data_IF_313410424268
#
_entry.id   IF_313410424268
#
_cell.length_a   1.000
_cell.length_b   1.000
_cell.length_c   1.000
_cell.angle_alpha   90.00
_cell.angle_beta   90.00
_cell.angle_gamma   90.00
#
_symmetry.space_group_name_H-M   'P 1'
#
loop_
_entity.id
_entity.type
_entity.pdbx_description
1 polymer ?
#
# COMPACT_ATOMS: atom_id res chain seq x y z
N UNK A 1 -18.29 15.37 -11.29
CA UNK A 1 -17.05 15.21 -10.36
C UNK A 1 -17.77 14.20 -10.00
N UNK A 2 -16.91 13.37 -9.21
CA UNK A 2 -17.81 12.25 -7.91
C UNK A 2 -16.38 11.97 -7.27
N UNK A 3 -16.58 12.10 -5.59
CA UNK A 3 -15.87 11.36 -4.96
C UNK A 3 -16.07 10.08 -3.92
N UNK A 4 -15.29 9.87 -3.78
CA UNK A 4 -15.65 8.31 -3.19
C UNK A 4 -14.32 7.90 -2.02
N UNK A 5 -14.65 7.53 -1.06
CA UNK A 5 -14.04 7.04 0.48
C UNK A 5 -14.23 5.52 0.49
N UNK A 6 -13.58 4.72 1.06
CA UNK A 6 -13.72 3.91 1.99
C UNK A 6 -12.38 3.40 2.60
N UNK A 7 -12.89 3.15 3.85
CA UNK A 7 -11.65 2.40 4.85
C UNK A 7 -11.76 0.59 4.50
N UNK A 8 -10.11 0.40 4.43
CA UNK A 8 -10.17 -1.40 4.28
C UNK A 8 -9.10 -1.39 5.31
N UNK A 9 -9.75 -2.35 6.07
CA UNK A 9 -9.16 -3.20 7.19
C UNK A 9 -8.07 -4.12 6.65
N UNK A 10 -7.12 -3.80 6.80
CA UNK A 10 -6.12 -5.36 6.67
C UNK A 10 -5.95 -6.27 7.79
N UNK A 11 -5.80 -7.78 7.57
CA UNK A 11 -5.45 -8.47 8.61
C UNK A 11 -4.41 -8.68 8.87
N UNK A 12 -3.52 -8.85 9.96
CA UNK A 12 -1.77 -9.02 10.21
C UNK A 12 -1.49 -9.70 9.15
N UNK A 13 -0.37 -9.35 8.80
CA UNK A 13 0.37 -10.25 7.77
C UNK A 13 1.96 -9.92 8.36
N UNK A 14 2.81 -11.07 8.00
CA UNK A 14 3.86 -11.13 8.58
C UNK A 14 5.15 -9.88 7.88
N UNK A 15 6.05 -9.80 8.40
CA UNK A 15 7.13 -8.67 8.09
C UNK A 15 7.65 -8.76 6.58
N UNK A 16 7.38 -8.08 5.61
CA UNK A 16 7.53 -8.02 4.27
C UNK A 16 6.45 -7.39 3.07
N UNK A 17 6.67 -7.73 1.59
CA UNK A 17 6.10 -7.30 1.04
C UNK A 17 5.00 -8.05 0.33
N UNK A 18 3.92 -7.22 0.49
CA UNK A 18 2.33 -8.77 0.31
C UNK A 18 1.48 -7.44 -0.82
N UNK A 19 1.16 -8.31 -1.61
CA UNK A 19 0.20 -8.26 -2.92
C UNK A 19 -1.08 -7.54 -2.44
N UNK A 20 -1.90 -6.48 -2.41
CA UNK A 20 -3.10 -6.33 -2.09
C UNK A 20 -4.29 -5.00 -2.77
N UNK A 21 -3.42 -5.74 -4.35
CA UNK A 21 -4.59 -5.40 -5.41
C UNK A 21 -5.54 -5.66 -5.35
N UNK A 22 -5.93 -7.01 -4.77
CA UNK A 22 -6.93 -7.59 -4.79
C UNK A 22 -8.18 -7.28 -3.63
N UNK A 23 -7.64 -6.82 -2.76
CA UNK A 23 -8.18 -6.35 -1.75
C UNK A 23 -8.58 -4.84 -1.71
N UNK A 24 -7.54 -4.33 -2.37
CA UNK A 24 -8.26 -3.30 -2.52
C UNK A 24 -9.12 -2.74 -3.78
N UNK A 25 -9.11 -3.75 -5.00
CA UNK A 25 -9.92 -3.83 -5.86
C UNK A 25 -11.71 -4.12 -5.30
N UNK A 26 -11.50 -4.76 -4.25
CA UNK A 26 -12.69 -5.47 -3.59
C UNK A 26 -13.32 -4.31 -3.14
N UNK A 27 -12.99 -3.98 -2.34
CA UNK A 27 -13.44 -3.11 -1.20
C UNK A 27 -13.80 -1.70 -2.65
N UNK A 28 -13.90 -1.54 -3.68
CA UNK A 28 -13.90 -0.08 -4.66
C UNK A 28 -14.84 -1.21 -5.60
N UNK A 29 -16.14 -1.44 -4.96
CA UNK A 29 -16.81 -2.30 -5.78
C UNK A 29 -17.86 -1.23 -6.87
N UNK A 30 -17.84 0.13 -6.65
CA UNK A 30 -18.37 1.31 -7.52
C UNK A 30 -17.23 1.98 -7.93
N UNK A 31 -15.69 1.35 -8.18
CA UNK A 31 -15.12 2.20 -9.62
C UNK A 31 -15.57 1.86 -10.71
N UNK A 32 -16.13 0.76 -11.10
CA UNK A 32 -16.64 0.89 -12.30
C UNK A 32 -17.32 2.10 -13.37
N UNK A 33 -18.10 3.14 -12.04
CA UNK A 33 -18.68 4.37 -12.22
C UNK A 33 -17.45 5.21 -13.00
N UNK A 34 -16.73 5.22 -12.93
CA UNK A 34 -15.75 6.41 -13.12
C UNK A 34 -15.04 6.01 -14.61
N UNK A 35 -14.99 7.14 -15.43
CA UNK A 35 -14.84 7.27 -16.87
C UNK A 35 -13.01 7.97 -16.95
N UNK A 36 -12.97 8.57 -16.04
CA UNK A 36 -11.70 9.09 -15.57
C UNK A 36 -11.29 9.63 -14.07
N UNK A 37 -10.12 9.25 -13.64
CA UNK A 37 -9.64 9.56 -11.85
C UNK A 37 -8.50 9.71 -11.42
N UNK A 38 -8.42 9.73 -10.33
CA UNK A 38 -7.36 9.11 -9.64
C UNK A 38 -7.59 8.41 -8.49
N UNK A 39 -7.04 6.83 -8.19
CA UNK A 39 -7.62 6.24 -6.64
C UNK A 39 -5.82 7.08 -5.70
N UNK A 40 -6.40 7.03 -4.75
CA UNK A 40 -5.36 6.96 -3.56
C UNK A 40 -5.43 6.54 -2.42
N UNK A 41 -4.31 5.73 -2.25
CA UNK A 41 -4.52 5.00 -1.11
C UNK A 41 -3.20 5.16 -0.06
N UNK A 42 -3.81 4.91 1.17
CA UNK A 42 -2.84 6.25 2.20
C UNK A 42 -2.97 4.64 3.39
N UNK A 43 -1.80 4.82 3.66
CA UNK A 43 -1.81 4.14 5.24
C UNK A 43 -1.72 4.62 6.78
N UNK A 44 -2.87 4.27 7.31
CA UNK A 44 -2.82 5.29 9.00
C UNK A 44 -1.81 4.49 9.36
N UNK A 45 -0.03 4.57 9.54
CA UNK A 45 0.50 3.69 10.44
C UNK A 45 1.84 3.93 9.96
N UNK A 46 2.77 4.44 10.90
CA UNK A 46 4.39 4.77 10.98
C UNK A 46 5.08 3.52 10.59
N UNK A 47 4.84 2.33 10.79
CA UNK A 47 5.47 1.27 10.55
C UNK A 47 5.31 0.30 9.17
N UNK A 48 4.65 0.93 8.55
CA UNK A 48 4.19 0.08 7.46
C UNK A 48 3.82 1.31 6.25
N UNK A 49 4.05 1.03 4.97
CA UNK A 49 4.06 2.18 3.67
C UNK A 49 3.28 0.99 3.16
N UNK A 50 3.74 2.06 1.63
CA UNK A 50 2.69 0.84 0.38
C UNK A 50 4.14 1.72 -0.53
N UNK A 51 3.68 0.52 -1.86
CA UNK A 51 4.53 0.81 -3.16
C UNK A 51 3.91 0.39 -3.58
N UNK A 52 4.22 0.67 -5.25
CA UNK A 52 4.12 0.23 -6.86
C UNK A 52 4.68 -0.52 -7.14
N UNK A 53 4.73 -2.26 -7.32
CA UNK A 53 6.27 -2.80 -7.74
C UNK A 53 5.69 -4.34 -8.83
N UNK A 54 6.67 -5.13 -9.07
CA UNK A 54 6.38 -5.97 -9.52
C UNK A 54 5.52 -6.85 -9.39
N UNK A 55 4.42 -7.63 -9.82
CA UNK A 55 3.59 -8.62 -9.19
C UNK A 55 3.08 -10.01 -9.74
N UNK A 56 4.65 -10.30 -10.74
CA UNK A 56 4.93 -11.72 -11.24
C UNK A 56 5.67 -12.49 -10.24
N UNK A 57 7.34 -12.28 -10.17
CA UNK A 57 7.67 -12.89 -9.78
C UNK A 57 8.13 -12.80 -8.26
N UNK A 58 7.69 -13.77 -7.60
CA UNK A 58 7.41 -13.75 -5.79
C UNK A 58 9.29 -13.94 -5.13
N UNK A 59 9.84 -14.20 -6.14
CA UNK A 59 11.80 -13.27 -5.60
C UNK A 59 11.45 -11.95 -5.89
N UNK A 60 11.35 -11.06 -6.48
CA UNK A 60 11.09 -9.73 -5.92
C UNK A 60 10.60 -9.06 -4.73
N UNK A 61 9.32 -9.15 -4.13
CA UNK A 61 8.88 -9.11 -2.87
C UNK A 61 9.94 -9.27 -1.64
N UNK A 62 10.96 -10.80 -2.07
CA UNK A 62 11.77 -11.38 -1.23
C UNK A 62 12.53 -10.43 -1.34
N UNK A 63 13.27 -10.09 -2.25
CA UNK A 63 14.52 -9.52 -2.50
C UNK A 63 14.53 -8.11 -2.35
N UNK A 64 12.93 -7.55 -2.10
CA UNK A 64 12.92 -6.03 -1.39
C UNK A 64 13.24 -5.80 0.08
N UNK A 65 12.64 -7.37 0.47
CA UNK A 65 12.89 -7.04 2.12
C UNK A 65 14.36 -7.33 2.40
N UNK A 66 15.24 -8.26 1.91
CA UNK A 66 16.37 -8.62 1.96
C UNK A 66 17.18 -7.19 1.77
N UNK A 67 17.11 -6.36 1.08
CA UNK A 67 17.45 -5.68 0.59
C UNK A 67 17.10 -4.21 1.65
N UNK A 68 16.34 -3.93 2.17
CA UNK A 68 15.59 -3.05 3.01
C UNK A 68 16.13 -2.91 4.53
N UNK A 69 16.42 -4.88 4.54
CA UNK A 69 17.16 -4.83 5.75
C UNK A 69 18.43 -4.94 6.40
N UNK A 70 19.23 -4.35 5.21
CA UNK A 70 20.53 -4.10 4.81
C UNK A 70 20.67 -2.98 5.08
N UNK A 71 19.68 -1.68 4.27
CA UNK A 71 19.66 -0.14 4.59
C UNK A 71 18.87 0.06 5.73
N UNK A 72 17.88 -0.81 6.74
CA UNK A 72 17.78 0.25 7.95
C UNK A 72 17.63 -1.47 8.72
N UNK A 73 18.67 -1.44 9.18
CA UNK A 73 19.47 -2.42 10.00
C UNK A 73 19.34 -2.42 11.48
N UNK A 74 18.72 -3.59 12.30
CA UNK A 74 18.35 -3.46 13.30
C UNK A 74 19.57 -3.25 14.07
N UNK A 75 20.96 -3.76 13.87
CA UNK A 75 21.73 -3.52 14.89
C UNK A 75 22.61 -1.89 15.10
N UNK A 76 21.79 -0.73 14.04
CA UNK A 76 22.32 -0.10 14.38
C UNK A 76 21.93 0.95 15.43
N UNK A 77 22.91 1.93 16.17
CA UNK A 77 22.66 2.37 17.27
C UNK A 77 21.71 3.45 17.12
N UNK A 78 20.48 3.10 17.26
CA UNK A 78 18.98 3.76 18.03
C UNK A 78 19.21 4.50 18.74
N UNK A 79 18.40 5.73 19.00
CA UNK A 79 17.54 5.88 20.68
C UNK A 79 16.38 5.15 20.59
N UNK A 80 15.50 5.43 19.93
CA UNK A 80 13.94 4.61 20.08
C UNK A 80 14.44 3.01 19.26
N UNK A 81 14.31 1.97 21.18
CA UNK A 81 14.83 0.74 21.31
C UNK A 81 13.41 0.44 22.06
N UNK A 82 11.97 0.50 22.49
CA UNK A 82 11.57 0.45 23.78
C UNK A 82 10.37 -0.73 23.09
N UNK A 83 10.20 -0.60 21.91
CA UNK A 83 9.48 -1.70 21.70
C UNK A 83 9.45 -2.42 20.40
N UNK A 84 10.83 -2.93 20.36
CA UNK A 84 11.78 -3.88 20.55
C UNK A 84 12.25 -3.58 18.96
N UNK A 85 13.29 -4.56 18.37
CA UNK A 85 14.41 -4.02 17.39
C UNK A 85 14.02 -3.69 16.37
N UNK A 86 12.38 -4.49 15.93
CA UNK A 86 12.44 -3.93 14.48
C UNK A 86 11.76 -2.84 14.28
N UNK A 87 11.16 -1.86 15.55
CA UNK A 87 10.46 -1.06 15.12
C UNK A 87 10.81 0.21 14.81
N UNK A 88 12.42 0.56 15.29
CA UNK A 88 12.89 1.96 15.01
C UNK A 88 13.09 1.60 13.22
N UNK A 89 14.20 0.34 12.72
CA UNK A 89 13.73 0.10 11.27
C UNK A 89 12.67 0.37 10.31
N UNK A 90 11.66 -0.49 11.05
CA UNK A 90 10.43 -0.05 10.18
C UNK A 90 9.99 1.19 10.20
N UNK A 91 10.40 2.64 11.29
CA UNK A 91 10.00 4.24 10.85
C UNK A 91 10.89 4.58 8.97
N UNK A 92 12.63 3.85 9.86
CA UNK A 92 13.39 4.14 8.31
C UNK A 92 12.37 4.03 7.31
N UNK A 93 11.86 2.36 7.45
CA UNK A 93 11.67 1.53 6.20
C UNK A 93 10.26 2.47 5.37
N UNK A 94 9.01 2.83 6.43
CA UNK A 94 8.35 3.67 6.30
C UNK A 94 8.55 5.07 5.51
N UNK A 95 9.49 5.91 6.83
CA UNK A 95 9.38 7.03 5.77
C UNK A 95 10.30 7.07 4.68
N UNK A 96 11.07 6.20 4.27
CA UNK A 96 12.02 6.02 2.68
C UNK A 96 10.87 5.81 1.17
N UNK A 97 9.91 4.52 1.78
CA UNK A 97 8.47 4.44 0.48
C UNK A 97 7.58 5.21 0.88
N UNK A 98 7.09 5.45 1.95
CA UNK A 98 5.98 6.22 1.96
C UNK A 98 5.14 5.32 2.26
N UNK A 99 3.75 6.21 2.65
CA UNK A 99 2.45 6.33 3.11
C UNK A 99 1.62 6.04 2.11
N UNK A 100 1.56 6.19 0.79
CA UNK A 100 0.52 6.78 -0.15
C UNK A 100 0.94 6.15 -1.61
N UNK A 101 0.13 5.95 -2.30
CA UNK A 101 0.47 5.30 -3.68
C UNK A 101 -1.48 6.16 -4.37
N UNK A 102 -0.71 6.96 -5.84
CA UNK A 102 -1.67 7.29 -6.18
C UNK A 102 -2.54 6.47 -7.65
N UNK A 103 -3.25 5.95 -8.36
CA UNK A 103 -3.33 5.15 -9.64
C UNK A 103 -4.46 5.47 -10.53
N UNK A 104 -4.09 5.68 -11.35
CA UNK A 104 -5.01 6.41 -12.73
C UNK A 104 -6.00 5.63 -12.99
N UNK A 105 -7.53 6.05 -12.82
CA UNK A 105 -8.43 5.40 -13.35
C UNK A 105 -8.58 5.98 -14.52
N UNK A 106 -9.26 4.73 -15.63
CA UNK A 106 -9.64 4.67 -16.53
C UNK A 106 -10.75 3.79 -16.99
N UNK A 107 -11.76 3.85 -17.25
CA UNK A 107 -13.06 2.93 -18.27
C UNK A 107 -13.11 2.21 -17.26
N UNK A 108 -13.20 2.82 -15.59
CA UNK A 108 -13.93 2.12 -14.58
C UNK A 108 -12.61 1.00 -14.15
N UNK A 109 -11.20 1.19 -14.27
CA UNK A 109 -10.03 0.27 -14.27
C UNK A 109 -9.19 0.85 -13.41
N UNK A 110 -8.09 0.79 -12.70
CA UNK A 110 -7.20 1.34 -12.50
C UNK A 110 -5.76 0.59 -13.41
N UNK A 111 -5.30 1.77 -13.51
CA UNK A 111 -4.28 1.87 -14.88
C UNK A 111 -3.02 1.22 -14.91
N UNK A 112 -3.12 0.24 -13.94
CA UNK A 112 -1.74 -0.14 -13.58
C UNK A 112 -1.57 -1.29 -14.87
N UNK A 113 -0.14 -0.63 -14.94
CA UNK A 113 0.79 -1.59 -15.66
C UNK A 113 0.33 -3.07 -15.61
N UNK A 114 1.04 -4.52 -17.06
CA UNK A 114 0.76 -5.61 -17.15
C UNK A 114 1.95 -6.01 -15.42
N UNK A 115 2.62 -5.55 -15.59
CA UNK A 115 3.51 -5.86 -14.22
C UNK A 115 3.30 -5.50 -12.57
N UNK A 116 2.54 -4.33 -12.76
CA UNK A 116 2.67 -3.42 -11.91
C UNK A 116 0.95 -4.03 -10.76
N UNK A 117 1.19 -4.09 -9.15
CA UNK A 117 0.54 -4.40 -8.15
C UNK A 117 0.76 -3.43 -7.55
N UNK A 118 -0.10 -3.09 -6.31
CA UNK A 118 -0.20 -2.34 -4.94
C UNK A 118 0.17 -3.46 -3.47
N UNK A 119 1.44 -2.95 -3.48
CA UNK A 119 1.71 -3.46 -2.78
C UNK A 119 1.64 -2.72 -1.04
N UNK A 120 1.14 -4.14 0.11
CA UNK A 120 1.41 -3.03 1.85
C UNK A 120 2.87 -3.78 1.74
N UNK A 121 3.69 -2.81 2.23
CA UNK A 121 4.83 -2.52 2.93
C UNK A 121 4.93 -3.38 4.37
N UNK A 122 4.59 -4.43 4.73
CA UNK A 122 4.71 -4.85 6.54
C UNK A 122 5.77 -4.93 7.11
N UNK A 123 6.73 -3.92 8.26
CA UNK A 123 7.99 -3.32 8.10
C UNK A 123 7.82 -3.76 9.79
N UNK A 124 6.92 -4.59 10.39
CA UNK A 124 7.02 -5.25 11.51
C UNK A 124 6.86 -6.61 11.85
N UNK A 125 7.47 -7.27 12.70
CA UNK A 125 7.77 -8.77 12.69
C UNK A 125 6.02 -8.72 13.22
N UNK A 126 5.25 -8.36 13.93
CA UNK A 126 3.59 -8.49 15.14
C UNK A 126 3.87 -6.90 14.22
N UNK A 127 3.00 -6.50 13.63
CA UNK A 127 2.39 -5.29 13.58
C UNK A 127 0.70 -5.26 13.52
N UNK A 128 0.47 -6.17 13.69
CA UNK A 128 -0.79 -6.00 13.73
C UNK A 128 -1.99 -5.91 12.22
N UNK A 129 -3.22 -5.59 12.37
CA UNK A 129 -4.26 -5.50 11.60
C UNK A 129 -3.31 -4.04 11.13
N UNK A 130 -3.45 -3.59 9.92
CA UNK A 130 -3.61 -2.36 9.19
C UNK A 130 -4.59 -1.37 8.46
N UNK A 131 -4.76 -0.19 8.56
CA UNK A 131 -5.73 0.14 8.15
C UNK A 131 -5.22 1.23 7.17
N UNK A 132 -6.22 1.16 5.63
CA UNK A 132 -6.19 2.15 4.80
C UNK A 132 -7.47 2.78 4.41
N UNK A 133 -7.15 4.19 3.57
CA UNK A 133 -7.84 5.23 3.34
C UNK A 133 -8.15 5.05 1.54
N UNK A 134 -9.17 4.45 1.01
CA UNK A 134 -8.86 3.87 -0.02
C UNK A 134 -9.56 5.61 -0.84
N UNK A 135 -9.44 6.54 -1.32
CA UNK A 135 -10.24 7.88 -2.16
C UNK A 135 -9.78 7.94 -3.44
N UNK A 136 -11.08 7.71 -4.55
CA UNK A 136 -11.13 7.97 -5.70
C UNK A 136 -12.02 9.50 -5.96
N UNK A 137 -11.26 9.91 -7.24
CA UNK A 137 -11.94 11.38 -7.45
C UNK A 137 -11.87 11.09 -8.89
N UNK A 138 -12.93 11.40 -9.66
CA UNK A 138 -12.63 11.67 -11.42
C UNK A 138 -14.08 11.81 -11.60
N UNK A 139 -14.73 11.68 -12.73
CA UNK A 139 -15.60 12.23 -13.54
C UNK A 139 -16.11 10.39 -13.89
N UNK A 140 -17.47 10.53 -13.28
CA UNK A 140 -18.38 9.51 -14.00
C UNK A 140 -19.03 9.80 -14.75
N UNK A 141 -19.54 8.87 -15.02
CA UNK A 141 -20.17 8.12 -16.34
C UNK A 141 -21.91 9.00 -16.09
N UNK A 142 -22.58 10.26 -17.45
CA UNK A 142 -23.39 10.67 -16.96
C UNK A 142 -24.68 10.00 -17.73
N UNK A 143 -24.48 8.61 -17.57
CA UNK A 143 -25.57 7.92 -18.06
C UNK A 143 -26.22 7.05 -16.82
N UNK A 144 -25.91 7.37 -15.36
CA UNK A 144 -25.79 6.62 -14.45
C UNK A 144 -26.78 7.36 -13.76
N UNK A 145 -27.58 7.92 -14.10
CA UNK A 145 -29.10 8.47 -12.81
C UNK A 145 -29.94 7.35 -12.71
#
# INVERSE_FOLDING_TARGET
MAWLQHHLRLAPRRRGFHLITPEVEAALSELGRFRVGLLHVFVQHTSASLCINENADPDVPRDLELAFNEIAREDFAYAHTLEGPDDMPAHVKAAMIGPAVTVPIAAGRLCLGTWQGIYLCEHRDRGGPRRLVLTAHGETDSNHT
#
